data_IF_194605944670
#
_entry.id   IF_194605944670
#
_cell.length_a   1.000
_cell.length_b   1.000
_cell.length_c   1.000
_cell.angle_alpha   90.00
_cell.angle_beta   90.00
_cell.angle_gamma   90.00
#
_symmetry.space_group_name_H-M   'P 1'
#
loop_
_entity.id
_entity.type
_entity.pdbx_description
1 polymer ?
#
# COMPACT_ATOMS: atom_id res chain seq x y z
N UNK A 1 -34.28 -8.27 7.88
CA UNK A 1 -33.86 -6.76 8.57
C UNK A 1 -35.54 -6.11 8.73
N UNK A 2 -35.59 -5.00 9.08
CA UNK A 2 -37.03 -4.53 9.31
C UNK A 2 -36.66 -2.73 10.09
N UNK A 3 -37.02 -2.02 9.22
CA UNK A 3 -37.29 -0.77 8.96
C UNK A 3 -37.62 -0.31 7.25
N UNK A 4 -37.51 1.21 7.14
CA UNK A 4 -37.28 1.79 5.99
C UNK A 4 -36.33 2.69 5.88
N UNK A 5 -35.99 2.00 4.39
CA UNK A 5 -34.83 2.63 3.69
C UNK A 5 -35.26 3.63 2.65
N UNK A 6 -34.68 4.73 2.54
CA UNK A 6 -34.38 5.41 1.63
C UNK A 6 -33.16 5.87 0.95
N UNK A 7 -33.45 5.92 -0.22
CA UNK A 7 -32.06 5.28 -1.12
C UNK A 7 -31.93 6.40 -2.04
N UNK A 8 -31.04 7.41 -2.58
CA UNK A 8 -30.82 8.28 -3.44
C UNK A 8 -29.72 8.14 -4.22
N UNK A 9 -30.17 7.46 -5.65
CA UNK A 9 -28.59 7.33 -6.39
C UNK A 9 -29.21 8.16 -8.12
N UNK A 10 -28.26 8.60 -8.85
CA UNK A 10 -28.69 9.22 -10.11
C UNK A 10 -28.78 7.72 -10.69
N UNK A 11 -28.22 6.57 -10.54
CA UNK A 11 -28.12 5.52 -11.73
C UNK A 11 -29.56 4.91 -11.56
N UNK A 12 -30.09 4.39 -12.08
CA UNK A 12 -31.60 3.87 -12.69
C UNK A 12 -31.28 2.31 -12.01
N UNK A 13 -30.27 2.18 -12.58
CA UNK A 13 -30.08 0.22 -12.74
C UNK A 13 -29.96 -0.28 -10.80
N UNK A 14 -28.62 0.68 -10.49
CA UNK A 14 -28.07 0.85 -8.97
C UNK A 14 -29.39 0.94 -7.96
N UNK A 15 -30.58 2.02 -7.99
CA UNK A 15 -31.50 2.27 -7.38
C UNK A 15 -32.52 1.00 -7.33
N UNK A 16 -32.47 0.08 -8.83
CA UNK A 16 -33.88 -0.77 -8.78
C UNK A 16 -32.91 -1.63 -7.97
N UNK A 17 -31.77 -2.22 -8.34
CA UNK A 17 -30.72 -3.85 -8.03
C UNK A 17 -31.25 -3.11 -6.27
N UNK A 18 -30.69 -2.35 -5.68
CA UNK A 18 -31.02 -1.68 -4.37
C UNK A 18 -32.27 -1.73 -3.63
N UNK A 19 -33.46 -1.32 -4.18
CA UNK A 19 -34.58 -1.05 -4.05
C UNK A 19 -35.23 -2.93 -3.61
N UNK A 20 -34.63 -3.92 -5.21
CA UNK A 20 -35.20 -5.13 -4.98
C UNK A 20 -34.08 -5.88 -3.81
N UNK A 21 -33.19 -5.55 -3.43
CA UNK A 21 -32.13 -6.24 -2.69
C UNK A 21 -32.71 -5.96 -0.62
N UNK A 22 -32.93 -4.70 -0.69
CA UNK A 22 -33.61 -4.41 1.00
C UNK A 22 -35.30 -4.82 0.43
N UNK A 23 -36.11 -4.51 -0.18
CA UNK A 23 -37.27 -5.57 -0.17
C UNK A 23 -37.39 -7.29 -0.12
N UNK A 24 -36.62 -7.31 -0.44
CA UNK A 24 -36.22 -9.15 -0.62
C UNK A 24 -35.49 -9.32 1.13
N UNK A 25 -35.25 -8.35 1.72
CA UNK A 25 -34.50 -8.70 3.05
C UNK A 25 -35.85 -8.09 4.06
N UNK A 26 -36.79 -7.96 3.92
CA UNK A 26 -38.21 -7.18 4.45
C UNK A 26 -37.92 -5.75 4.79
N UNK A 27 -36.98 -4.84 4.40
CA UNK A 27 -37.35 -3.50 4.63
C UNK A 27 -38.35 -2.89 3.70
N UNK A 28 -39.01 -1.52 4.22
CA UNK A 28 -39.76 -0.74 3.02
C UNK A 28 -39.04 0.07 2.32
N UNK A 29 -39.04 0.12 1.45
CA UNK A 29 -37.87 1.16 0.58
C UNK A 29 -38.57 2.23 -0.29
N UNK A 30 -37.86 3.80 -0.28
CA UNK A 30 -38.67 4.80 -1.03
C UNK A 30 -36.67 5.10 -2.07
N UNK A 31 -37.25 5.01 -2.63
CA UNK A 31 -36.08 5.64 -3.72
C UNK A 31 -36.20 6.81 -4.76
N UNK A 32 -35.13 7.47 -5.14
CA UNK A 32 -35.41 8.59 -5.59
C UNK A 32 -33.72 9.24 -6.19
N UNK A 33 -33.77 10.19 -7.43
CA UNK A 33 -32.93 10.50 -7.99
C UNK A 33 -32.37 12.06 -7.95
N UNK A 34 -32.90 12.14 -6.55
CA UNK A 34 -32.92 13.71 -6.19
C UNK A 34 -32.54 14.09 -4.90
N UNK A 35 -31.64 14.89 -4.52
CA UNK A 35 -31.24 15.11 -3.22
C UNK A 35 -31.98 15.63 -2.51
N UNK A 36 -33.34 16.65 -3.16
CA UNK A 36 -34.24 17.45 -2.95
C UNK A 36 -35.20 16.69 -2.30
N UNK A 37 -35.64 15.57 -3.05
CA UNK A 37 -36.74 14.78 -2.43
C UNK A 37 -36.41 14.03 -1.48
N UNK A 38 -34.40 13.28 -1.12
CA UNK A 38 -34.59 12.51 -0.22
C UNK A 38 -34.27 13.60 1.39
N UNK A 39 -34.40 15.01 0.92
CA UNK A 39 -34.03 16.20 2.14
C UNK A 39 -35.41 15.93 2.34
N UNK A 40 -36.42 16.28 2.04
CA UNK A 40 -38.00 16.43 2.66
C UNK A 40 -38.36 15.22 2.95
N UNK A 41 -38.00 13.89 2.76
CA UNK A 41 -38.51 12.64 3.45
C UNK A 41 -37.39 12.27 4.87
N UNK A 42 -36.78 13.21 4.79
CA UNK A 42 -35.52 13.01 5.85
C UNK A 42 -36.67 14.65 6.76
N UNK A 43 -36.96 15.18 6.50
CA UNK A 43 -37.73 16.49 6.96
C UNK A 43 -39.12 15.88 7.57
N UNK A 44 -39.71 15.15 6.74
CA UNK A 44 -41.17 14.79 7.31
C UNK A 44 -40.26 13.47 8.33
N UNK A 45 -39.59 12.84 8.65
CA UNK A 45 -39.08 12.30 9.48
C UNK A 45 -39.13 10.57 9.04
N UNK A 46 -39.25 10.43 8.12
CA UNK A 46 -39.13 9.35 6.91
C UNK A 46 -37.98 8.82 7.45
N UNK A 47 -37.86 6.89 7.29
CA UNK A 47 -36.81 6.31 7.06
C UNK A 47 -35.94 6.16 8.25
N UNK A 48 -35.54 4.76 8.41
CA UNK A 48 -34.72 4.61 9.58
C UNK A 48 -33.02 4.44 9.12
N UNK A 49 -33.01 4.39 7.89
CA UNK A 49 -31.16 4.27 7.15
C UNK A 49 -31.70 5.48 5.54
N UNK A 50 -30.48 5.90 5.69
CA UNK A 50 -30.09 6.78 3.93
C UNK A 50 -29.05 5.97 3.55
N UNK A 51 -29.41 5.55 2.25
CA UNK A 51 -28.21 5.19 1.61
C UNK A 51 -28.14 6.24 0.28
N UNK A 52 -26.88 7.20 0.29
CA UNK A 52 -26.93 8.32 -0.62
C UNK A 52 -25.94 7.91 -2.13
N UNK A 53 -25.97 8.62 -2.71
CA UNK A 53 -24.77 8.44 -3.57
C UNK A 53 -24.12 9.50 -3.13
N UNK A 54 -22.93 9.99 -3.93
CA UNK A 54 -21.98 11.68 -3.40
C UNK A 54 -22.26 12.53 -4.41
N UNK A 55 -22.24 12.03 -5.92
CA UNK A 55 -22.87 12.74 -6.91
C UNK A 55 -24.42 12.34 -7.30
N UNK A 56 -25.32 13.65 -7.52
CA UNK A 56 -26.45 13.84 -7.67
C UNK A 56 -26.51 14.89 -8.98
N UNK A 57 -27.55 14.68 -9.58
CA UNK A 57 -27.67 15.80 -10.98
C UNK A 57 -28.12 17.10 -9.62
N UNK A 58 -28.65 17.38 -8.50
CA UNK A 58 -29.07 18.54 -8.00
C UNK A 58 -28.19 18.89 -6.84
N UNK A 59 -27.13 18.17 -6.68
CA UNK A 59 -26.40 18.23 -5.73
C UNK A 59 -24.77 17.13 -5.63
N UNK A 60 -24.24 17.66 -4.19
CA UNK A 60 -23.51 16.59 -3.54
C UNK A 60 -24.22 16.12 -1.63
N UNK A 61 -23.85 14.99 -2.15
CA UNK A 61 -24.84 13.83 -1.06
C UNK A 61 -24.07 13.91 0.34
N UNK A 62 -22.72 14.37 -0.42
CA UNK A 62 -21.89 14.81 1.09
C UNK A 62 -21.96 15.90 1.61
N UNK A 63 -22.65 16.83 0.98
CA UNK A 63 -22.71 18.21 1.50
C UNK A 63 -24.18 18.37 2.30
N UNK A 64 -25.16 17.27 2.05
CA UNK A 64 -26.30 17.57 2.28
C UNK A 64 -25.93 16.64 3.90
N UNK A 65 -25.15 15.77 4.04
CA UNK A 65 -25.11 14.73 5.22
C UNK A 65 -25.25 16.05 6.98
N UNK A 66 -24.09 16.98 6.99
CA UNK A 66 -24.58 17.44 7.92
C UNK A 66 -25.76 18.03 8.66
N UNK A 67 -26.81 18.19 7.04
CA UNK A 67 -28.08 19.14 7.42
C UNK A 67 -28.88 17.87 8.13
N UNK A 68 -28.83 16.66 7.60
CA UNK A 68 -29.57 15.46 7.69
C UNK A 68 -29.04 14.59 9.14
N UNK A 69 -27.80 14.91 9.31
CA UNK A 69 -27.36 14.55 10.90
C UNK A 69 -28.06 16.21 11.66
N UNK A 70 -28.28 17.23 11.62
CA UNK A 70 -28.54 18.22 12.37
C UNK A 70 -29.95 17.81 12.53
N UNK A 71 -31.09 17.83 12.06
CA UNK A 71 -32.66 17.34 11.64
C UNK A 71 -32.90 15.86 12.17
N UNK A 72 -31.88 15.18 12.28
CA UNK A 72 -32.31 13.99 12.81
C UNK A 72 -30.94 12.73 13.23
N UNK A 73 -30.45 13.53 14.40
CA UNK A 73 -28.68 12.65 14.84
C UNK A 73 -28.53 11.26 15.00
N UNK A 74 -29.82 9.96 14.83
CA UNK A 74 -29.94 9.06 15.14
C UNK A 74 -30.03 8.18 13.72
N UNK A 75 -29.99 9.04 13.00
CA UNK A 75 -30.56 8.41 11.35
C UNK A 75 -28.73 8.30 11.09
N UNK A 76 -28.78 6.61 10.79
CA UNK A 76 -27.93 6.30 9.97
C UNK A 76 -28.02 6.65 8.62
N UNK A 77 -26.20 7.16 7.98
CA UNK A 77 -26.36 7.42 6.73
C UNK A 77 -25.47 6.42 5.99
N UNK A 78 -25.05 5.91 5.26
CA UNK A 78 -24.69 5.18 4.22
C UNK A 78 -24.41 5.68 2.88
N UNK A 79 -22.94 6.75 2.80
CA UNK A 79 -22.90 7.32 1.70
C UNK A 79 -22.18 5.94 0.51
N UNK A 80 -22.12 6.41 -0.90
CA UNK A 80 -21.91 5.31 -1.98
C UNK A 80 -21.23 6.30 -2.72
N UNK A 81 -20.32 6.06 -3.52
CA UNK A 81 -19.63 6.95 -3.97
C UNK A 81 -19.05 6.15 -5.05
N UNK A 82 -18.55 6.93 -6.66
CA UNK A 82 -18.16 6.34 -7.80
C UNK A 82 -16.41 6.84 -7.32
N UNK A 83 -16.67 8.28 -6.60
CA UNK A 83 -15.11 9.18 -6.62
C UNK A 83 -14.49 8.19 -5.32
N UNK A 84 -13.67 7.16 -5.44
CA UNK A 84 -12.97 6.09 -4.50
C UNK A 84 -11.66 7.70 -4.13
N UNK A 85 -11.98 8.63 -3.67
CA UNK A 85 -10.83 9.30 -3.14
C UNK A 85 -10.63 8.88 -1.74
N UNK A 86 -9.69 9.13 -0.71
CA UNK A 86 -9.63 9.53 0.46
C UNK A 86 -10.71 10.55 1.07
N UNK A 87 -10.22 11.70 0.15
CA UNK A 87 -10.80 13.09 0.41
C UNK A 87 -12.43 12.31 1.05
N UNK A 88 -12.89 11.81 0.32
CA UNK A 88 -14.50 11.07 -0.46
C UNK A 88 -15.01 10.45 1.36
N UNK A 89 -14.06 9.60 1.31
CA UNK A 89 -13.96 8.80 2.66
C UNK A 89 -13.38 9.56 3.93
N UNK A 90 -12.55 10.84 3.75
CA UNK A 90 -12.75 11.42 5.22
C UNK A 90 -13.95 12.10 5.62
N UNK A 91 -14.23 13.13 4.75
CA UNK A 91 -15.66 13.89 4.12
C UNK A 91 -16.56 13.03 4.96
N UNK A 92 -16.70 11.83 4.90
CA UNK A 92 -18.10 10.95 5.19
C UNK A 92 -17.66 10.61 6.45
N UNK A 93 -16.68 10.64 7.01
CA UNK A 93 -16.28 10.95 8.20
C UNK A 93 -16.53 11.89 9.12
N UNK A 94 -16.05 12.41 8.70
CA UNK A 94 -16.08 13.90 9.11
C UNK A 94 -17.28 14.71 9.44
N UNK A 95 -18.19 14.47 8.62
CA UNK A 95 -19.42 14.65 8.64
C UNK A 95 -20.31 13.36 8.87
N UNK A 96 -19.70 12.57 9.85
CA UNK A 96 -20.40 11.35 10.45
C UNK A 96 -21.39 10.72 10.09
N UNK A 97 -21.24 10.00 8.85
CA UNK A 97 -22.04 8.92 8.37
C UNK A 97 -21.56 7.90 9.06
N UNK A 98 -22.83 6.96 9.00
CA UNK A 98 -22.47 5.85 9.69
C UNK A 98 -21.72 4.67 9.08
N UNK A 99 -21.67 4.71 7.41
CA UNK A 99 -20.16 4.01 6.91
C UNK A 99 -19.94 4.88 5.45
N UNK A 100 -19.11 4.69 4.74
CA UNK A 100 -18.79 4.43 3.40
C UNK A 100 -18.68 3.66 2.50
N UNK A 101 -19.27 3.57 1.46
CA UNK A 101 -18.90 2.24 0.39
C UNK A 101 -18.43 3.01 -1.34
N UNK A 102 -17.62 2.52 -1.88
CA UNK A 102 -17.08 2.53 -3.20
C UNK A 102 -17.72 2.24 -4.32
N UNK A 103 -18.25 2.64 -5.48
CA UNK A 103 -18.55 1.90 -6.13
C UNK A 103 -17.58 1.56 -7.19
N UNK A 104 -17.13 0.06 -7.86
CA UNK A 104 -18.49 -0.86 -7.71
C UNK A 104 -18.22 -1.15 -6.58
N UNK A 105 -19.53 -1.79 -6.17
CA UNK A 105 -19.49 -2.22 -4.43
C UNK A 105 -19.91 -4.19 -4.37
N UNK A 106 -19.86 -4.46 -3.33
CA UNK A 106 -20.65 -5.92 -3.54
C UNK A 106 -21.56 -5.95 -2.38
N UNK A 107 -22.99 -6.14 -3.19
CA UNK A 107 -24.10 -5.91 -2.84
C UNK A 107 -24.32 -6.79 -1.16
N UNK A 108 -23.84 -8.05 -0.80
CA UNK A 108 -23.81 -9.01 0.26
C UNK A 108 -22.98 -7.83 1.17
N UNK A 109 -21.86 -7.25 0.76
CA UNK A 109 -21.53 -5.98 2.12
C UNK A 109 -22.52 -4.88 2.31
N UNK A 110 -22.88 -4.51 1.29
CA UNK A 110 -23.54 -3.12 1.63
C UNK A 110 -24.93 -3.65 2.32
N UNK A 111 -25.50 -4.71 2.33
CA UNK A 111 -26.63 -5.39 2.81
C UNK A 111 -25.88 -5.57 4.55
N UNK A 112 -25.14 -5.97 4.77
CA UNK A 112 -24.49 -6.56 5.51
C UNK A 112 -24.11 -5.24 6.83
N UNK A 113 -23.68 -4.24 6.13
CA UNK A 113 -23.42 -2.82 6.83
C UNK A 113 -25.04 -2.28 7.38
N UNK A 114 -25.92 -2.55 6.42
CA UNK A 114 -26.99 -1.76 6.85
C UNK A 114 -27.90 -2.23 7.85
N UNK A 115 -27.66 -4.18 8.10
CA UNK A 115 -28.35 -4.75 9.26
C UNK A 115 -27.68 -3.97 9.61
N UNK A 116 -26.19 -3.66 10.07
CA UNK A 116 -25.47 -3.39 11.22
C UNK A 116 -26.38 -2.10 11.69
N UNK A 117 -26.42 -1.04 10.78
CA UNK A 117 -27.11 0.25 10.73
C UNK A 117 -28.60 0.51 11.70
N UNK A 118 -29.23 -0.81 10.89
CA UNK A 118 -30.92 -0.99 11.19
C UNK A 118 -30.54 -1.51 13.11
N UNK A 119 -29.37 -2.14 13.66
CA UNK A 119 -29.67 -2.90 14.88
C UNK A 119 -29.05 -1.37 16.22
N UNK A 120 -28.71 -0.85 15.62
CA UNK A 120 -28.39 0.27 16.41
C UNK A 120 -28.56 2.01 16.30
N UNK A 121 -29.47 1.40 17.52
CA UNK A 121 -30.79 2.51 18.16
C UNK A 121 -30.26 2.99 18.91
N UNK A 122 -28.94 3.47 19.63
CA UNK A 122 -28.61 3.97 20.74
C UNK A 122 -27.40 4.90 20.39
N UNK A 123 -27.29 6.67 20.54
CA UNK A 123 -26.56 7.80 20.53
C UNK A 123 -25.21 7.70 21.19
N UNK A 124 -24.32 8.17 20.32
CA UNK A 124 -23.16 8.37 21.25
C UNK A 124 -22.60 9.93 20.38
N UNK A 125 -22.59 10.58 21.26
CA UNK A 125 -22.50 11.81 21.70
C UNK A 125 -20.79 12.13 20.97
N UNK A 126 -20.62 12.76 20.32
CA UNK A 126 -19.22 13.33 19.70
C UNK A 126 -19.37 14.96 19.12
N UNK A 127 -18.93 15.98 19.51
CA UNK A 127 -18.94 17.40 19.32
C UNK A 127 -17.94 17.56 17.52
N UNK A 128 -18.40 19.10 17.23
CA UNK A 128 -18.55 19.12 16.28
C UNK A 128 -17.06 20.36 16.35
N UNK A 129 -16.41 19.96 14.78
CA UNK A 129 -15.43 20.88 14.62
C UNK A 129 -15.54 21.47 12.81
N UNK A 130 -15.44 23.14 12.70
CA UNK A 130 -15.81 23.26 11.90
C UNK A 130 -15.62 22.81 10.15
N UNK A 131 -15.91 22.66 9.26
CA UNK A 131 -15.34 22.62 7.91
C UNK A 131 -14.76 23.93 7.13
N UNK A 132 -13.49 23.57 7.19
CA UNK A 132 -12.72 25.07 5.99
C UNK A 132 -13.11 24.43 4.68
N UNK A 133 -13.07 25.02 3.85
CA UNK A 133 -13.11 24.38 1.90
C UNK A 133 -12.36 25.09 1.43
N UNK A 134 -10.99 23.89 1.38
CA UNK A 134 -9.57 24.24 0.26
C UNK A 134 -10.08 22.57 -0.87
N UNK A 135 -9.97 22.92 -1.67
CA UNK A 135 -9.79 21.81 -2.34
C UNK A 135 -8.41 21.22 -2.63
N UNK A 136 -8.19 20.53 -1.55
CA UNK A 136 -6.46 20.14 -1.52
C UNK A 136 -6.81 18.80 -2.60
N UNK A 137 -6.07 18.59 -3.64
CA UNK A 137 -5.97 17.62 -4.70
C UNK A 137 -4.63 16.71 -3.11
N UNK A 138 -5.32 15.30 -3.03
CA UNK A 138 -4.40 14.16 -2.51
C UNK A 138 -3.90 13.34 -3.59
N UNK A 139 -2.54 13.34 -3.66
CA UNK A 139 -2.04 12.38 -3.84
C UNK A 139 -1.66 11.04 -4.23
N UNK A 140 -2.65 10.56 -3.31
CA UNK A 140 -3.12 9.11 -2.95
C UNK A 140 -4.27 8.77 -3.86
N UNK A 141 -3.90 8.04 -4.35
CA UNK A 141 -4.73 7.38 -5.77
C UNK A 141 -4.44 5.53 -5.30
N UNK A 142 -5.94 4.91 -5.59
CA UNK A 142 -6.40 3.90 -5.77
C UNK A 142 -7.49 3.54 -5.29
N UNK A 143 -7.93 2.21 -6.32
CA UNK A 143 -9.38 2.11 -6.29
C UNK A 143 -9.80 0.91 -5.68
N UNK A 144 -8.42 -0.48 -5.90
CA UNK A 144 -8.88 -1.43 -5.04
C UNK A 144 -9.29 -1.41 -4.05
N UNK A 145 -9.50 -3.00 -3.73
CA UNK A 145 -10.66 -3.11 -2.38
C UNK A 145 -9.06 -3.17 -0.87
N UNK A 146 -8.18 -3.67 -1.57
CA UNK A 146 -6.79 -3.21 -0.10
C UNK A 146 -6.59 -1.44 -0.32
N UNK A 147 -6.84 -0.88 -1.09
CA UNK A 147 -6.92 1.01 -0.77
C UNK A 147 -7.79 1.50 0.07
N UNK A 148 -9.05 0.89 -0.62
CA UNK A 148 -9.94 0.92 -0.33
C UNK A 148 -10.59 1.22 1.65
N UNK A 149 -10.04 -0.57 1.72
CA UNK A 149 -9.87 -1.01 3.12
C UNK A 149 -9.05 0.18 3.86
N UNK A 150 -7.42 0.58 2.92
CA UNK A 150 -5.94 1.18 4.05
C UNK A 150 -6.87 2.66 4.11
N UNK A 151 -8.34 3.43 3.33
CA UNK A 151 -8.57 4.54 3.26
C UNK A 151 -9.67 4.72 4.43
N UNK A 152 -10.33 3.62 4.65
CA UNK A 152 -11.16 3.10 6.05
C UNK A 152 -10.26 3.10 7.10
N UNK A 153 -9.96 2.86 7.35
CA UNK A 153 -8.54 3.07 8.66
C UNK A 153 -7.91 3.94 9.01
N UNK A 154 -7.04 4.96 7.49
CA UNK A 154 -6.73 5.91 8.16
C UNK A 154 -8.00 7.19 8.59
N UNK A 155 -8.88 7.08 7.75
CA UNK A 155 -10.10 8.09 8.54
C UNK A 155 -10.63 7.99 9.44
N UNK A 156 -10.62 6.40 10.18
CA UNK A 156 -10.87 6.28 11.63
C UNK A 156 -9.79 6.46 13.02
N UNK A 157 -8.74 6.72 11.76
CA UNK A 157 -7.61 6.67 13.17
C UNK A 157 -6.99 8.11 12.66
N UNK A 158 -7.08 9.35 11.89
CA UNK A 158 -7.09 10.59 11.66
C UNK A 158 -6.54 11.42 12.60
N UNK A 159 -7.93 11.60 13.71
CA UNK A 159 -7.86 12.03 14.66
C UNK A 159 -7.44 11.46 16.14
N UNK A 160 -6.93 10.50 15.95
CA UNK A 160 -6.68 9.66 17.17
C UNK A 160 -5.41 10.24 17.16
N UNK A 161 -5.15 10.25 19.03
CA UNK A 161 -3.75 10.30 19.45
C UNK A 161 -2.95 9.69 19.57
N UNK A 162 -3.40 8.09 19.13
CA UNK A 162 -2.69 7.56 19.71
C UNK A 162 -0.99 6.86 18.66
N UNK A 163 -0.13 6.93 19.03
CA UNK A 163 0.96 5.84 17.71
C UNK A 163 0.31 5.10 16.92
N UNK A 164 0.99 5.06 15.20
CA UNK A 164 0.33 4.88 14.38
C UNK A 164 1.92 4.61 13.37
N UNK A 165 1.29 2.91 13.43
CA UNK A 165 2.84 2.07 12.40
C UNK A 165 2.55 1.73 11.28
N UNK A 166 3.18 2.49 10.18
CA UNK A 166 2.61 2.68 8.70
C UNK A 166 3.49 1.36 8.28
N UNK A 167 3.18 0.01 8.04
CA UNK A 167 3.53 -1.15 7.31
C UNK A 167 3.48 -1.00 5.70
N UNK A 168 5.05 -1.19 5.18
CA UNK A 168 4.74 -1.53 3.50
C UNK A 168 6.01 -1.95 3.03
N UNK A 169 5.79 -2.29 1.47
CA UNK A 169 7.33 -2.36 1.13
C UNK A 169 7.93 -0.73 0.78
N UNK A 170 9.26 -1.08 0.26
CA UNK A 170 9.79 0.37 -0.12
C UNK A 170 9.23 0.93 -1.35
N UNK A 171 8.35 2.10 -1.45
CA UNK A 171 7.92 2.38 -3.33
C UNK A 171 6.34 2.23 -2.80
N UNK A 172 5.96 1.99 -1.84
CA UNK A 172 4.42 1.66 -1.82
C UNK A 172 3.86 2.76 -1.68
N UNK A 173 4.38 4.20 -1.35
CA UNK A 173 3.76 5.12 -1.01
C UNK A 173 3.45 5.29 0.52
N UNK A 174 4.09 4.78 1.49
CA UNK A 174 3.71 5.07 3.28
C UNK A 174 4.22 6.24 3.49
N UNK A 175 5.25 7.23 3.15
CA UNK A 175 5.45 8.80 3.27
C UNK A 175 4.29 9.81 3.08
N UNK A 176 3.99 9.12 2.13
CA UNK A 176 2.19 10.23 1.56
C UNK A 176 1.03 9.93 2.46
N UNK A 177 1.41 8.46 3.23
CA UNK A 177 0.30 8.25 3.85
C UNK A 177 0.57 8.70 4.95
N UNK A 178 1.56 8.94 5.78
CA UNK A 178 2.14 9.40 6.52
C UNK A 178 1.36 10.97 6.75
N UNK A 179 1.83 11.72 5.28
CA UNK A 179 2.05 13.19 5.25
C UNK A 179 0.00 13.68 4.77
N UNK A 180 -0.83 12.26 4.18
CA UNK A 180 -1.97 12.51 4.39
C UNK A 180 -2.73 12.35 5.48
N UNK A 181 -2.49 11.86 6.87
CA UNK A 181 -2.68 11.50 8.07
C UNK A 181 -2.21 13.06 8.71
N UNK A 182 -1.36 13.49 8.47
CA UNK A 182 -1.47 15.22 9.34
C UNK A 182 -2.07 16.10 8.23
N UNK A 183 -2.29 15.97 7.21
CA UNK A 183 -2.88 17.09 6.41
C UNK A 183 -4.72 17.25 6.41
N UNK A 184 -5.10 16.04 6.38
CA UNK A 184 -6.53 15.99 6.61
C UNK A 184 -6.75 15.30 7.96
N UNK A 185 -6.11 15.52 9.06
CA UNK A 185 -6.32 15.87 10.84
C UNK A 185 -6.45 17.02 11.38
N UNK A 186 -6.97 17.15 12.35
CA UNK A 186 -7.00 18.39 13.20
C UNK A 186 -5.70 18.91 13.63
N UNK A 187 -4.69 18.46 13.23
CA UNK A 187 -3.38 18.72 13.64
C UNK A 187 -3.15 19.64 11.87
N UNK A 188 -3.55 19.68 10.78
CA UNK A 188 -3.11 20.09 9.38
C UNK A 188 -2.25 21.60 9.45
N UNK A 189 -2.45 22.58 10.59
CA UNK A 189 -2.40 23.87 10.47
C UNK A 189 -0.93 23.56 11.08
N UNK A 190 -0.42 22.45 12.04
CA UNK A 190 0.17 22.24 12.79
C UNK A 190 1.87 22.01 12.32
N UNK A 191 2.76 21.57 13.09
CA UNK A 191 4.46 21.33 12.62
C UNK A 191 4.02 20.43 12.30
N UNK A 192 4.81 19.78 11.29
CA UNK A 192 4.86 18.52 10.53
C UNK A 192 6.50 17.71 10.54
N UNK A 193 7.12 17.20 11.11
CA UNK A 193 8.39 16.83 11.46
C UNK A 193 8.71 15.56 10.87
N UNK A 194 9.89 15.34 10.36
CA UNK A 194 10.22 14.14 10.21
C UNK A 194 11.58 13.76 10.70
N UNK A 195 11.76 12.68 11.51
CA UNK A 195 13.38 12.46 11.81
C UNK A 195 13.78 10.96 10.84
N UNK A 196 14.79 11.05 10.22
CA UNK A 196 15.49 10.08 9.69
C UNK A 196 16.35 9.57 10.09
N UNK A 197 16.87 8.08 10.04
CA UNK A 197 17.94 7.34 10.90
C UNK A 197 19.08 8.10 10.85
N UNK A 198 19.32 8.99 9.82
CA UNK A 198 20.97 9.63 9.92
C UNK A 198 20.85 10.66 11.22
N UNK A 199 19.69 10.97 11.28
CA UNK A 199 19.22 12.59 12.13
C UNK A 199 19.10 11.67 13.63
N UNK A 200 18.72 10.07 13.96
CA UNK A 200 18.56 9.72 15.33
C UNK A 200 20.49 9.34 15.50
N UNK A 201 21.19 9.49 14.86
CA UNK A 201 22.31 8.83 15.35
C UNK A 201 22.83 10.71 16.43
N UNK A 202 22.18 11.13 16.70
CA UNK A 202 22.23 12.79 16.97
C UNK A 202 20.95 12.43 18.54
N UNK A 203 21.38 13.22 19.86
CA UNK A 203 20.43 13.02 20.65
C UNK A 203 19.70 13.96 20.59
N UNK A 204 20.81 15.56 20.09
CA UNK A 204 20.49 17.41 20.03
C UNK A 204 19.50 17.38 18.91
N UNK A 205 19.53 16.53 17.79
CA UNK A 205 18.71 16.85 16.66
C UNK A 205 16.87 15.68 16.73
N UNK A 206 17.22 14.81 17.64
CA UNK A 206 16.06 13.97 18.23
C UNK A 206 15.24 15.61 18.77
N UNK A 207 16.08 16.21 19.97
CA UNK A 207 15.30 16.86 20.77
C UNK A 207 15.06 17.73 20.05
N UNK A 208 15.38 18.34 19.01
CA UNK A 208 15.17 19.97 18.80
C UNK A 208 14.05 19.19 17.63
N UNK A 209 14.07 18.47 17.20
CA UNK A 209 12.90 17.79 16.25
C UNK A 209 11.37 17.56 17.07
N UNK A 210 11.63 16.93 18.06
CA UNK A 210 10.31 16.73 18.73
C UNK A 210 9.61 18.04 19.55
N UNK A 211 10.76 19.22 19.68
CA UNK A 211 10.49 20.93 20.30
C UNK A 211 9.85 21.17 18.96
N UNK A 212 10.45 21.12 17.70
CA UNK A 212 9.70 21.73 16.83
C UNK A 212 8.28 21.33 16.26
N UNK A 213 8.55 19.55 16.64
CA UNK A 213 6.68 19.09 16.68
C UNK A 213 5.69 19.83 17.06
N UNK A 214 6.11 20.62 18.41
CA UNK A 214 5.28 20.92 19.18
C UNK A 214 3.99 20.01 19.70
N UNK A 215 2.69 20.45 19.44
CA UNK A 215 1.28 19.65 19.36
C UNK A 215 0.85 18.95 17.96
N UNK A 216 1.89 19.37 17.18
CA UNK A 216 1.73 18.64 15.68
C UNK A 216 1.91 17.16 15.46
N UNK A 217 2.91 16.93 14.52
CA UNK A 217 3.43 15.74 14.09
C UNK A 217 4.34 15.27 13.46
N UNK A 218 4.91 14.01 14.31
CA UNK A 218 6.42 13.50 14.41
C UNK A 218 6.44 12.19 13.87
N UNK A 219 6.93 11.86 12.65
CA UNK A 219 6.91 11.12 12.12
C UNK A 219 8.37 10.46 12.30
N UNK A 220 8.52 9.28 12.30
CA UNK A 220 10.06 8.37 12.71
C UNK A 220 9.62 7.37 10.97
N UNK A 221 11.00 8.10 9.90
CA UNK A 221 10.59 7.31 8.68
C UNK A 221 12.01 6.61 8.50
N UNK A 222 11.59 5.05 8.29
CA UNK A 222 12.80 4.02 8.00
C UNK A 222 12.96 3.61 9.38
N UNK A 223 11.56 3.44 10.12
CA UNK A 223 12.57 2.54 11.97
C UNK A 223 13.39 1.37 11.82
N UNK A 224 12.91 0.67 10.79
CA UNK A 224 13.55 -0.49 10.62
C UNK A 224 15.19 -0.43 10.30
N UNK A 225 15.50 0.80 9.68
CA UNK A 225 17.03 0.94 9.43
C UNK A 225 17.52 1.35 10.53
N UNK A 226 17.34 1.86 11.67
CA UNK A 226 17.51 2.47 12.93
C UNK A 226 18.87 1.57 13.70
N UNK A 227 19.72 1.99 14.11
CA UNK A 227 20.83 1.13 14.96
C UNK A 227 19.99 1.05 16.05
N UNK A 228 20.40 0.11 17.13
CA UNK A 228 20.00 -0.46 18.68
C UNK A 228 20.62 0.86 19.36
N UNK A 229 21.48 1.60 19.09
CA UNK A 229 21.32 2.70 20.23
C UNK A 229 20.74 4.03 20.08
N UNK A 230 20.41 4.53 18.62
CA UNK A 230 19.38 5.43 17.51
C UNK A 230 18.23 4.86 18.21
N UNK A 231 17.33 3.64 18.32
CA UNK A 231 16.09 2.80 18.71
C UNK A 231 16.46 3.65 20.31
N UNK A 232 17.16 3.16 21.46
CA UNK A 232 17.33 3.38 22.49
C UNK A 232 17.12 5.11 22.70
N UNK A 233 17.90 6.03 22.28
CA UNK A 233 17.89 7.27 21.86
C UNK A 233 16.73 8.17 21.98
N UNK A 234 15.69 7.20 20.97
CA UNK A 234 14.64 7.72 20.65
C UNK A 234 13.71 7.70 21.76
N UNK A 235 13.83 6.01 21.92
CA UNK A 235 12.77 5.65 23.17
C UNK A 235 12.74 6.51 24.59
N UNK A 236 14.56 7.46 24.84
CA UNK A 236 14.39 8.21 26.21
C UNK A 236 13.89 9.80 26.01
N UNK A 237 13.93 9.72 24.74
CA UNK A 237 13.64 10.95 23.69
C UNK A 237 12.15 11.84 24.29
N UNK A 238 11.62 10.75 23.62
CA UNK A 238 10.16 10.84 23.48
C UNK A 238 9.46 10.71 24.63
N UNK A 239 10.26 10.68 25.77
CA UNK A 239 9.19 10.30 27.46
C UNK A 239 7.95 9.77 27.68
N UNK A 240 7.31 9.81 28.37
CA UNK A 240 6.13 9.72 28.76
C UNK A 240 5.17 10.05 27.87
N UNK A 241 3.77 9.83 27.83
CA UNK A 241 3.06 9.79 26.81
C UNK A 241 1.94 10.86 27.25
N UNK A 242 2.19 11.85 26.17
CA UNK A 242 1.46 13.08 26.97
C UNK A 242 0.38 13.56 25.96
N UNK A 243 -0.99 14.04 26.38
CA UNK A 243 -1.66 14.24 24.96
C UNK A 243 -1.69 15.54 24.70
N UNK A 244 -0.56 16.33 25.08
CA UNK A 244 -0.43 17.82 24.86
C UNK A 244 1.14 17.28 24.00
N UNK A 245 1.64 16.23 23.73
CA UNK A 245 3.34 15.32 22.70
C UNK A 245 2.44 15.91 21.01
N UNK A 246 3.71 15.90 20.24
CA UNK A 246 3.16 15.79 19.29
C UNK A 246 2.55 14.28 18.88
N UNK A 247 1.85 14.30 17.48
CA UNK A 247 1.18 12.68 17.18
C UNK A 247 2.62 11.88 16.65
N UNK A 248 2.61 10.90 17.22
CA UNK A 248 3.64 9.53 16.35
C UNK A 248 2.84 8.97 15.50
N UNK A 249 4.06 8.96 14.38
CA UNK A 249 3.61 8.12 13.05
C UNK A 249 5.08 7.63 13.06
N UNK A 250 5.30 6.29 12.94
CA UNK A 250 6.63 5.39 12.26
C UNK A 250 5.97 5.03 11.38
N UNK A 251 7.26 4.42 10.15
CA UNK A 251 7.43 3.80 8.93
C UNK A 251 8.18 3.14 9.34
N UNK A 252 7.73 1.75 8.52
CA UNK A 252 8.56 0.38 8.85
C UNK A 252 8.47 -0.31 7.51
N UNK A 253 9.48 -0.97 6.86
CA UNK A 253 9.52 -2.16 6.40
C UNK A 253 8.74 -3.34 6.76
N UNK A 254 8.33 -4.27 6.08
CA UNK A 254 6.95 -5.38 6.20
C UNK A 254 7.61 -6.12 7.38
N UNK A 255 8.86 -6.28 7.54
CA UNK A 255 10.03 -7.43 8.45
C UNK A 255 10.21 -7.22 9.12
N UNK A 256 9.26 -5.94 10.38
CA UNK A 256 9.50 -5.30 11.45
C UNK A 256 9.44 -6.25 12.61
N UNK A 257 8.61 -7.10 12.65
CA UNK A 257 8.56 -8.33 13.59
C UNK A 257 9.22 -9.23 13.63
N UNK A 258 9.96 -9.28 12.24
CA UNK A 258 10.86 -10.51 12.21
C UNK A 258 12.54 -9.46 12.59
N UNK A 259 12.25 -8.40 12.68
CA UNK A 259 13.83 -7.87 13.42
C UNK A 259 13.79 -7.41 14.92
N UNK A 260 12.23 -7.47 15.21
CA UNK A 260 11.69 -7.32 16.37
C UNK A 260 12.49 -8.91 17.26
N UNK A 261 12.27 -9.95 16.73
CA UNK A 261 12.64 -11.63 16.81
C UNK A 261 13.64 -11.75 16.87
N UNK A 262 14.77 -11.47 16.11
CA UNK A 262 16.23 -11.18 15.80
C UNK A 262 16.42 -10.67 16.79
N UNK A 263 15.90 -9.65 17.87
CA UNK A 263 16.83 -8.95 18.76
C UNK A 263 17.52 -7.42 18.02
N UNK A 264 17.22 -7.35 16.56
CA UNK A 264 17.59 -5.96 15.62
C UNK A 264 16.60 -5.40 16.02
N UNK A 265 15.73 -5.04 16.49
CA UNK A 265 14.42 -3.60 17.02
C UNK A 265 14.19 -4.30 18.16
N UNK A 266 14.39 -3.43 18.90
CA UNK A 266 13.59 -3.37 20.53
C UNK A 266 12.24 -3.43 20.66
N UNK A 267 11.86 -4.03 21.85
CA UNK A 267 10.31 -4.56 21.77
C UNK A 267 10.19 -3.53 22.40
N UNK A 268 10.48 -2.90 23.18
CA UNK A 268 9.79 -1.79 24.07
C UNK A 268 9.82 -0.37 23.32
N UNK A 269 10.66 -0.22 22.46
CA UNK A 269 10.11 0.57 21.62
C UNK A 269 8.38 0.53 19.86
N UNK A 270 9.16 -1.05 20.05
CA UNK A 270 8.16 -1.47 19.22
C UNK A 270 6.68 -1.18 19.77
N UNK A 271 6.55 -1.80 21.15
CA UNK A 271 5.43 -1.50 21.89
C UNK A 271 4.61 -0.18 21.72
N UNK A 272 5.62 0.82 21.86
CA UNK A 272 5.69 2.33 22.08
C UNK A 272 4.88 2.74 20.73
N UNK A 273 5.46 2.55 19.78
CA UNK A 273 4.95 2.77 17.81
C UNK A 273 4.13 2.19 17.32
N UNK A 274 3.93 1.02 17.92
CA UNK A 274 2.46 -0.15 17.47
C UNK A 274 1.52 0.01 17.75
N UNK A 275 0.95 0.72 18.48
CA UNK A 275 -0.67 0.89 19.02
C UNK A 275 -1.61 1.08 18.05
N UNK A 276 -1.17 1.35 16.75
CA UNK A 276 -2.38 1.05 15.48
C UNK A 276 -1.19 0.92 14.67
N UNK A 277 -1.94 -0.26 13.66
CA UNK A 277 -1.16 -0.54 12.21
C UNK A 277 -1.82 -0.45 11.45
N UNK A 278 -1.28 0.32 10.43
CA UNK A 278 -1.83 0.43 8.90
C UNK A 278 -0.62 -0.10 7.86
N UNK A 279 -1.04 -1.42 7.20
CA UNK A 279 -0.47 -1.92 6.00
C UNK A 279 -0.72 -1.51 4.81
N UNK A 280 0.17 -1.18 3.74
CA UNK A 280 -0.01 -0.75 2.63
C UNK A 280 0.26 -1.35 1.87
N UNK A 281 -0.53 -1.79 0.80
CA UNK A 281 -0.63 -3.47 -0.18
C UNK A 281 0.59 -2.85 -0.66
N UNK A 282 0.99 -3.79 -1.48
CA UNK A 282 2.41 -4.03 -2.43
C UNK A 282 1.37 -3.81 -4.14
N UNK A 283 2.31 -3.21 -4.85
CA UNK A 283 1.68 -2.61 -6.07
C UNK A 283 0.68 -3.99 -6.53
N UNK A 284 1.72 -5.41 -6.48
CA UNK A 284 1.14 -6.52 -7.06
C UNK A 284 0.02 -7.61 -6.54
N UNK A 285 -0.88 -6.65 -5.28
CA UNK A 285 -2.08 -7.09 -4.93
C UNK A 285 -2.83 -6.09 -5.09
N UNK A 286 -2.70 -4.76 -5.95
CA UNK A 286 -3.56 -4.29 -6.51
C UNK A 286 -3.56 -3.62 -7.85
N UNK A 287 -3.20 -5.03 -8.50
CA UNK A 287 -3.47 -4.98 -10.28
C UNK A 287 -4.07 -4.00 -10.47
N UNK A 288 -5.16 -3.68 -10.26
CA UNK A 288 -6.39 -2.71 -10.58
C UNK A 288 -5.92 -1.30 -10.86
N UNK A 289 -5.09 -0.58 -9.78
CA UNK A 289 -4.72 0.53 -9.27
C UNK A 289 -3.80 0.56 -10.71
N UNK A 290 -2.75 -0.21 -11.20
CA UNK A 290 -1.61 0.39 -11.92
C UNK A 290 -2.12 1.05 -13.29
N UNK A 291 -3.06 1.10 -13.72
CA UNK A 291 -3.48 1.67 -14.67
C UNK A 291 -4.20 3.15 -14.31
N UNK A 292 -4.53 3.11 -13.29
CA UNK A 292 -5.10 4.57 -12.63
C UNK A 292 -4.11 5.09 -12.23
N UNK A 293 -2.94 4.50 -11.77
CA UNK A 293 -1.71 5.33 -11.30
C UNK A 293 -0.93 5.74 -12.47
N UNK A 294 -0.56 5.31 -13.96
CA UNK A 294 -0.48 5.13 -15.34
C UNK A 294 -1.13 6.47 -15.77
N UNK A 295 -2.61 6.25 -15.37
CA UNK A 295 -3.30 7.69 -15.94
C UNK A 295 -3.13 8.78 -15.60
N UNK A 296 -3.02 8.57 -14.06
CA UNK A 296 -2.64 9.75 -13.23
C UNK A 296 -0.86 10.68 -13.47
N UNK A 297 -0.06 9.71 -13.62
CA UNK A 297 1.28 10.27 -13.80
C UNK A 297 1.59 10.66 -15.20
N UNK A 298 0.73 9.93 -16.07
CA UNK A 298 0.65 10.68 -17.65
C UNK A 298 -0.07 11.91 -16.97
N UNK A 299 -0.85 12.58 -16.35
CA UNK A 299 -1.76 13.52 -16.25
C UNK A 299 -0.79 14.87 -15.62
N UNK A 300 -0.10 14.65 -14.68
CA UNK A 300 1.09 15.06 -13.91
C UNK A 300 2.12 15.78 -14.93
N UNK A 301 2.27 15.34 -16.28
CA UNK A 301 3.51 16.04 -16.86
C UNK A 301 2.39 16.40 -18.30
N UNK A 302 2.78 17.43 -18.05
CA UNK A 302 1.98 18.21 -19.42
C UNK A 302 2.34 18.30 -20.95
N UNK A 303 1.84 17.30 -21.27
CA UNK A 303 2.34 16.30 -22.59
C UNK A 303 1.47 17.32 -24.05
N UNK A 304 2.41 17.66 -25.02
CA UNK A 304 2.10 18.27 -25.88
C UNK A 304 0.57 17.49 -26.95
N UNK A 305 1.60 16.41 -26.68
CA UNK A 305 0.37 14.81 -27.64
C UNK A 305 -0.65 13.99 -26.28
N UNK A 306 -1.43 13.34 -26.31
CA UNK A 306 -1.65 12.29 -25.46
C UNK A 306 -0.81 11.07 -25.50
N UNK A 307 -0.60 10.99 -24.37
CA UNK A 307 -0.05 9.04 -24.48
C UNK A 307 -0.98 8.01 -24.40
N UNK A 308 -1.29 7.22 -24.98
CA UNK A 308 -2.00 6.09 -25.38
C UNK A 308 -1.01 4.71 -24.98
N UNK A 309 -1.50 3.81 -24.17
CA UNK A 309 -1.03 2.47 -24.23
C UNK A 309 -1.29 1.60 -24.82
N UNK A 310 -0.93 0.41 -25.22
CA UNK A 310 -2.03 -0.23 -26.22
C UNK A 310 -2.39 -1.49 -25.34
N UNK A 311 -2.92 -2.42 -25.23
CA UNK A 311 -3.63 -3.36 -24.75
C UNK A 311 -2.38 -4.31 -24.31
N UNK A 312 -1.77 -4.49 -25.33
CA UNK A 312 -0.36 -5.52 -25.03
C UNK A 312 0.60 -4.88 -23.96
N UNK A 313 0.64 -3.21 -23.55
CA UNK A 313 1.41 -2.74 -22.73
C UNK A 313 0.85 -2.51 -21.73
N UNK A 314 -0.28 -2.04 -21.72
CA UNK A 314 -1.50 -2.07 -20.20
C UNK A 314 -1.03 -3.28 -19.98
N UNK A 315 -1.43 -5.23 -20.24
CA UNK A 315 -1.32 -5.87 -19.98
C UNK A 315 0.32 -6.32 -19.11
N UNK A 316 1.15 -6.06 -20.10
CA UNK A 316 2.50 -6.18 -19.83
C UNK A 316 2.61 -5.61 -18.56
N UNK A 317 2.09 -4.45 -18.08
CA UNK A 317 2.40 -3.52 -16.91
C UNK A 317 1.52 -4.06 -15.88
N UNK A 318 0.24 -5.19 -15.79
CA UNK A 318 -0.04 -5.34 -15.15
C UNK A 318 0.41 -6.89 -14.96
N UNK A 319 0.92 -7.28 -15.49
CA UNK A 319 1.69 -8.52 -15.47
C UNK A 319 2.98 -8.65 -14.41
N UNK A 320 3.41 -7.24 -14.57
CA UNK A 320 4.90 -7.24 -14.08
C UNK A 320 5.01 -7.17 -12.24
N UNK A 321 5.86 -7.94 -11.92
CA UNK A 321 6.35 -7.71 -10.12
C UNK A 321 6.30 -6.66 -9.52
N UNK A 322 6.61 -5.64 -9.94
CA UNK A 322 6.85 -4.68 -9.00
C UNK A 322 7.89 -4.24 -8.11
N UNK A 323 8.98 -4.79 -8.13
CA UNK A 323 9.73 -4.95 -6.87
C UNK A 323 9.80 -3.97 -5.94
N UNK A 324 9.70 -2.69 -6.47
CA UNK A 324 10.34 -1.30 -6.31
C UNK A 324 8.32 -0.30 -6.07
N UNK A 325 7.86 -1.36 -6.22
CA UNK A 325 6.18 -0.98 -6.38
C UNK A 325 5.62 0.49 -6.72
N UNK A 326 5.36 1.45 -6.29
CA UNK A 326 4.60 2.50 -7.24
C UNK A 326 6.04 3.45 -7.56
N UNK A 327 7.12 3.28 -6.49
CA UNK A 327 8.54 4.85 -7.16
C UNK A 327 8.59 4.00 -8.21
N UNK A 328 9.11 2.50 -9.14
CA UNK A 328 9.43 2.18 -9.88
C UNK A 328 8.03 2.24 -11.04
N UNK A 329 6.95 1.96 -10.86
CA UNK A 329 5.93 2.50 -11.90
C UNK A 329 5.90 3.71 -12.22
N UNK A 330 6.12 4.59 -11.42
CA UNK A 330 6.46 6.58 -11.55
C UNK A 330 7.50 6.46 -12.58
N UNK A 331 9.05 5.90 -12.01
CA UNK A 331 10.22 6.02 -12.68
C UNK A 331 9.91 5.61 -14.74
N UNK A 332 9.55 4.35 -14.90
CA UNK A 332 9.03 3.87 -15.63
C UNK A 332 8.44 4.42 -16.78
N UNK A 333 6.81 4.72 -16.16
CA UNK A 333 6.05 5.89 -16.90
C UNK A 333 6.64 7.20 -17.06
N UNK A 334 7.73 7.87 -16.33
CA UNK A 334 8.57 8.79 -16.77
C UNK A 334 9.52 8.58 -17.78
N UNK A 335 9.87 7.32 -18.00
CA UNK A 335 11.06 6.83 -18.65
C UNK A 335 10.33 6.52 -20.33
N UNK A 336 9.15 5.95 -20.50
CA UNK A 336 8.58 6.31 -21.54
C UNK A 336 7.53 7.41 -22.28
N UNK A 337 7.88 8.20 -21.02
CA UNK A 337 7.29 9.87 -21.83
C UNK A 337 8.50 10.33 -22.33
N UNK A 338 9.84 9.84 -22.25
CA UNK A 338 11.34 10.57 -22.52
C UNK A 338 11.60 10.15 -23.89
N UNK A 339 10.81 8.44 -24.20
CA UNK A 339 11.46 7.90 -25.16
C UNK A 339 10.58 8.12 -25.97
N UNK A 340 9.17 8.85 -25.98
CA UNK A 340 8.21 9.15 -26.97
C UNK A 340 8.82 10.02 -28.39
N UNK A 341 9.04 9.29 -29.19
CA UNK A 341 8.36 10.40 -30.65
C UNK A 341 7.46 9.62 -31.06
N UNK A 342 6.56 8.63 -30.48
CA UNK A 342 5.44 7.60 -30.76
C UNK A 342 4.40 8.56 -30.13
N UNK A 343 2.81 8.42 -30.64
CA UNK A 343 1.70 8.71 -29.77
C UNK A 343 0.91 7.35 -28.66
N UNK A 344 1.72 5.94 -29.48
CA UNK A 344 1.22 4.97 -28.73
C UNK A 344 2.07 3.51 -28.69
N UNK A 345 2.08 3.36 -27.07
CA UNK A 345 3.38 2.86 -26.91
C UNK A 345 2.91 1.28 -26.94
N UNK A 346 3.76 0.54 -27.52
CA UNK A 346 3.42 -1.16 -27.65
C UNK A 346 4.01 -2.14 -26.91
N UNK A 347 3.18 -3.45 -26.68
CA UNK A 347 3.54 -3.91 -25.74
C UNK A 347 5.38 -4.46 -26.13
N UNK A 348 5.30 -4.40 -27.03
CA UNK A 348 7.25 -4.59 -26.78
C UNK A 348 8.36 -3.66 -26.41
N UNK A 349 8.01 -2.37 -26.24
CA UNK A 349 8.51 -1.01 -26.05
C UNK A 349 8.25 -1.19 -24.57
N UNK A 350 7.35 -1.39 -23.83
CA UNK A 350 6.95 -1.67 -22.20
C UNK A 350 7.75 -2.53 -21.74
N UNK A 351 7.99 -3.67 -22.67
CA UNK A 351 8.67 -4.64 -21.88
C UNK A 351 10.55 -4.60 -22.06
N UNK A 352 10.69 -4.00 -22.94
CA UNK A 352 12.28 -3.77 -23.25
C UNK A 352 12.80 -2.82 -21.90
N UNK A 353 11.45 -1.60 -21.47
CA UNK A 353 11.94 -0.81 -20.60
C UNK A 353 11.96 -1.93 -19.07
N UNK A 354 10.98 -2.18 -19.34
CA UNK A 354 10.46 -3.28 -18.04
C UNK A 354 11.99 -4.36 -17.65
N UNK A 355 12.59 -4.62 -18.82
CA UNK A 355 13.59 -5.96 -18.16
C UNK A 355 14.94 -4.94 -18.37
N UNK A 356 14.91 -3.76 -19.01
CA UNK A 356 15.91 -2.73 -18.25
C UNK A 356 16.02 -2.35 -16.78
N UNK A 357 14.96 -2.36 -16.32
CA UNK A 357 15.13 -1.98 -15.10
C UNK A 357 14.92 -2.97 -14.25
N UNK A 358 14.72 -3.66 -14.62
CA UNK A 358 14.63 -5.09 -13.50
C UNK A 358 16.03 -5.72 -13.79
N UNK A 359 16.88 -5.71 -14.74
CA UNK A 359 18.41 -5.71 -14.77
C UNK A 359 18.85 -4.70 -13.74
N UNK A 360 18.68 -3.75 -13.73
CA UNK A 360 19.34 -2.04 -12.80
C UNK A 360 19.06 -2.70 -11.30
N UNK A 361 17.77 -3.22 -11.20
CA UNK A 361 17.13 -3.53 -10.29
C UNK A 361 18.10 -5.12 -8.98
N UNK A 362 18.30 -5.83 -10.11
CA UNK A 362 19.13 -7.09 -10.14
C UNK A 362 20.49 -6.81 -9.34
N UNK A 363 21.49 -5.95 -10.46
CA UNK A 363 22.37 -5.07 -10.12
C UNK A 363 22.52 -4.64 -8.73
N UNK A 364 21.78 -3.83 -8.31
CA UNK A 364 21.40 -2.99 -6.76
C UNK A 364 20.86 -3.90 -5.74
N UNK A 365 20.71 -5.24 -5.75
CA UNK A 365 20.21 -6.22 -4.98
C UNK A 365 21.50 -7.06 -4.76
N UNK A 366 22.19 -7.19 -5.45
CA UNK A 366 23.62 -7.85 -5.37
C UNK A 366 24.32 -7.04 -4.65
N UNK A 367 24.44 -5.72 -4.24
CA UNK A 367 24.98 -5.01 -3.15
C UNK A 367 24.58 -5.05 -1.57
N UNK A 368 23.45 -5.70 -1.37
CA UNK A 368 23.14 -5.69 0.12
C UNK A 368 23.11 -7.08 0.30
N UNK A 369 24.31 -7.48 0.88
CA UNK A 369 25.25 -8.65 1.18
C UNK A 369 23.71 -9.67 2.10
N UNK A 370 22.71 -10.14 1.43
CA UNK A 370 22.42 -11.35 1.83
C UNK A 370 22.96 -12.32 1.76
N UNK A 371 23.10 -13.18 2.81
CA UNK A 371 23.96 -14.50 2.94
C UNK A 371 23.41 -15.48 2.20
N UNK A 372 24.25 -16.28 1.13
CA UNK A 372 24.07 -16.84 0.39
C UNK A 372 23.28 -18.43 1.19
N UNK A 373 23.25 -19.05 2.58
CA UNK A 373 22.23 -19.42 3.00
C UNK A 373 20.66 -18.78 3.31
N UNK A 374 20.41 -17.89 3.18
CA UNK A 374 19.49 -17.08 3.33
C UNK A 374 18.78 -16.98 1.83
N UNK A 375 19.40 -17.18 0.67
CA UNK A 375 18.78 -17.17 -0.68
C UNK A 375 18.81 -18.36 -0.91
N UNK A 376 19.81 -19.49 -0.39
CA UNK A 376 19.27 -20.91 -0.48
C UNK A 376 18.54 -21.35 0.29
N UNK A 377 17.94 -20.64 1.31
CA UNK A 377 16.50 -21.41 2.54
C UNK A 377 15.08 -21.30 1.61
N UNK A 378 15.48 -19.68 0.84
CA UNK A 378 13.80 -18.99 0.39
C UNK A 378 13.65 -19.95 -1.14
N UNK A 379 14.63 -20.45 -1.55
CA UNK A 379 14.42 -21.14 -2.67
C UNK A 379 14.34 -22.41 -2.52
N UNK A 380 14.67 -23.15 -1.19
CA UNK A 380 14.45 -24.96 -0.66
C UNK A 380 12.99 -24.43 -0.41
N UNK A 381 12.37 -23.43 0.40
CA UNK A 381 11.06 -23.17 0.94
C UNK A 381 9.74 -23.55 -0.22
N UNK A 382 10.40 -22.66 -1.32
CA UNK A 382 9.68 -22.00 -2.08
C UNK A 382 9.22 -23.58 -3.03
N UNK A 383 10.61 -24.31 -3.14
CA UNK A 383 10.45 -25.39 -4.16
C UNK A 383 9.05 -26.44 -3.34
N UNK A 384 9.67 -26.31 -1.72
CA UNK A 384 8.46 -27.07 -1.08
C UNK A 384 7.00 -26.41 -1.36
N UNK A 385 6.98 -25.69 -1.23
CA UNK A 385 5.44 -24.61 -1.38
C UNK A 385 5.23 -24.87 -3.15
N UNK A 386 6.03 -25.22 -3.89
CA UNK A 386 5.66 -25.98 -5.18
C UNK A 386 4.88 -26.57 -5.07
N UNK A 387 4.90 -27.81 -4.35
CA UNK A 387 4.17 -29.09 -4.01
C UNK A 387 3.52 -29.17 -3.15
N UNK A 388 3.04 -28.33 -2.38
CA UNK A 388 1.79 -28.35 -1.41
C UNK A 388 1.39 -29.14 -0.42
N UNK A 389 0.53 -29.87 -0.09
CA UNK A 389 0.40 -30.43 1.10
C UNK A 389 1.33 -32.12 0.70
N UNK A 390 1.66 -32.27 -0.49
CA UNK A 390 2.75 -33.45 -1.00
C UNK A 390 4.15 -33.11 -0.60
N UNK A 391 4.70 -34.37 0.07
CA UNK A 391 6.23 -34.35 -0.25
C UNK A 391 6.54 -34.21 -1.57
N UNK A 392 8.07 -33.30 -1.74
CA UNK A 392 8.91 -33.86 -2.95
C UNK A 392 9.60 -34.81 -3.43
N UNK A 393 9.63 -35.11 -4.51
CA UNK A 393 10.43 -36.58 -4.90
C UNK A 393 11.84 -36.52 -4.28
N UNK A 394 11.94 -37.75 -4.42
CA UNK A 394 13.52 -37.89 -3.40
C UNK A 394 14.60 -37.55 -4.29
N UNK A 395 15.69 -37.22 -3.53
CA UNK A 395 16.75 -36.95 -4.42
C UNK A 395 17.31 -35.14 -4.28
N UNK A 396 16.46 -34.70 -3.70
CA UNK A 396 15.92 -33.29 -3.15
C UNK A 396 17.64 -32.43 -2.85
N UNK A 397 18.70 -33.44 -2.07
CA UNK A 397 20.02 -33.07 -1.60
C UNK A 397 20.90 -32.84 -3.15
N UNK A 398 20.95 -34.17 -3.71
CA UNK A 398 21.67 -34.13 -5.23
C UNK A 398 21.15 -32.74 -5.76
N UNK A 399 19.96 -32.67 -6.04
CA UNK A 399 19.32 -31.37 -6.77
C UNK A 399 19.74 -30.12 -6.78
N UNK A 400 19.82 -29.84 -5.14
CA UNK A 400 20.34 -28.37 -4.62
C UNK A 400 21.69 -28.11 -5.03
N UNK A 401 22.43 -29.63 -4.33
CA UNK A 401 23.97 -29.42 -4.55
C UNK A 401 24.46 -29.43 -6.06
N UNK A 402 23.67 -30.23 -6.83
CA UNK A 402 24.20 -29.45 -8.24
C UNK A 402 23.77 -28.20 -8.44
N UNK A 403 22.57 -27.65 -8.27
CA UNK A 403 22.16 -26.35 -8.61
C UNK A 403 23.38 -25.11 -8.49
N UNK A 404 23.87 -25.22 -6.69
CA UNK A 404 24.54 -24.30 -6.37
C UNK A 404 26.48 -24.73 -6.61
N UNK A 405 26.67 -25.92 -6.96
CA UNK A 405 27.82 -26.44 -7.62
C UNK A 405 28.19 -26.15 -8.96
N UNK A 406 27.33 -26.01 -9.84
CA UNK A 406 27.43 -25.69 -11.43
C UNK A 406 28.06 -23.98 -11.76
N UNK A 407 26.60 -23.31 -10.97
CA UNK A 407 27.29 -22.01 -11.23
C UNK A 407 28.91 -21.86 -10.27
N UNK A 408 29.04 -22.21 -8.92
CA UNK A 408 29.98 -22.14 -8.40
C UNK A 408 31.20 -22.63 -9.13
N UNK A 409 31.42 -23.70 -10.37
CA UNK A 409 32.48 -24.36 -10.70
C UNK A 409 32.97 -23.17 -11.67
N UNK A 410 31.39 -23.20 -12.47
CA UNK A 410 31.86 -22.54 -14.08
C UNK A 410 32.50 -20.94 -13.62
N UNK A 411 31.86 -19.92 -12.93
CA UNK A 411 32.85 -18.95 -12.08
C UNK A 411 34.04 -19.13 -12.07
N UNK A 412 34.16 -20.15 -10.95
CA UNK A 412 36.08 -20.11 -11.16
C UNK A 412 36.70 -20.52 -12.26
N UNK A 413 36.28 -21.74 -12.91
CA UNK A 413 36.63 -21.41 -14.08
C UNK A 413 37.00 -20.39 -14.98
N UNK A 414 35.80 -19.48 -15.10
CA UNK A 414 36.13 -18.29 -15.71
C UNK A 414 37.04 -17.51 -15.30
N UNK A 415 37.01 -17.14 -13.87
CA UNK A 415 38.15 -16.55 -13.17
C UNK A 415 39.82 -16.88 -13.06
N UNK A 416 39.77 -18.52 -13.21
CA UNK A 416 41.01 -19.11 -13.65
C UNK A 416 41.63 -19.31 -14.80
N UNK A 417 40.58 -18.25 -16.13
CA UNK A 417 40.86 -18.65 -17.66
C UNK A 417 40.94 -19.88 -17.89
N UNK A 418 40.00 -20.58 -17.73
CA UNK A 418 39.92 -22.34 -18.26
C UNK A 418 41.09 -23.02 -17.46
N UNK A 419 42.20 -22.61 -16.29
CA UNK A 419 43.01 -23.35 -15.95
C UNK A 419 42.35 -24.33 -14.58
N UNK A 420 42.14 -25.73 -14.75
CA UNK A 420 41.68 -26.54 -14.04
C UNK A 420 42.61 -26.68 -12.80
N UNK A 421 44.29 -26.96 -13.48
CA UNK A 421 44.83 -26.81 -11.64
C UNK A 421 44.75 -25.65 -10.90
N UNK A 422 44.26 -24.29 -11.44
CA UNK A 422 44.15 -23.24 -9.92
C UNK A 422 42.79 -22.91 -9.72
N UNK A 423 41.96 -23.67 -10.93
CA UNK A 423 40.57 -23.80 -10.08
C UNK A 423 40.30 -24.38 -9.18
N UNK A 424 40.97 -26.17 -9.08
CA UNK A 424 40.69 -26.69 -8.43
C UNK A 424 41.53 -26.25 -6.60
N UNK A 425 42.40 -25.47 -7.00
CA UNK A 425 43.42 -25.22 -6.02
C UNK A 425 42.32 -24.08 -5.03
N UNK A 426 41.72 -22.98 -5.49
CA UNK A 426 40.42 -22.04 -5.81
C UNK A 426 39.53 -22.43 -4.67
N UNK A 427 39.04 -23.84 -5.01
CA UNK A 427 38.28 -24.30 -4.59
C UNK A 427 37.77 -25.16 -3.52
N UNK A 428 39.45 -25.59 -3.32
CA UNK A 428 40.22 -26.31 -2.09
C UNK A 428 39.62 -27.69 -2.17
N UNK A 429 39.16 -28.14 -3.65
CA UNK A 429 39.22 -29.29 -3.72
C UNK A 429 40.70 -30.09 -4.93
N UNK A 430 40.44 -31.49 -4.37
CA UNK A 430 41.39 -32.34 -5.40
C UNK A 430 41.07 -32.18 -6.83
N UNK A 431 41.96 -31.97 -7.74
CA UNK A 431 41.78 -31.67 -9.63
C UNK A 431 41.19 -33.03 -10.18
N UNK A 432 41.26 -34.34 -9.38
CA UNK A 432 40.39 -35.21 -10.41
C UNK A 432 38.64 -34.94 -9.78
N UNK A 433 38.49 -34.46 -8.26
CA UNK A 433 37.46 -34.33 -8.09
C UNK A 433 36.74 -33.26 -8.88
N UNK A 434 37.56 -32.58 -9.27
CA UNK A 434 36.70 -31.06 -10.15
C UNK A 434 36.91 -31.88 -11.87
N UNK A 435 37.32 -32.91 -11.70
CA UNK A 435 37.40 -33.14 -13.46
C UNK A 435 36.07 -34.14 -13.68
N UNK A 436 36.11 -34.73 -12.59
CA UNK A 436 34.56 -35.74 -12.35
C UNK A 436 33.75 -34.87 -12.54
N UNK A 437 33.22 -33.60 -11.71
CA UNK A 437 32.60 -32.68 -11.58
C UNK A 437 32.24 -31.92 -12.69
N UNK A 438 32.99 -31.66 -13.35
CA UNK A 438 33.00 -30.85 -14.66
C UNK A 438 32.19 -31.51 -15.79
N UNK A 439 32.79 -33.16 -15.92
CA UNK A 439 32.20 -34.24 -16.93
C UNK A 439 30.37 -33.99 -16.84
N UNK A 440 30.14 -34.55 -14.79
CA UNK A 440 29.07 -34.57 -14.35
C UNK A 440 27.78 -33.54 -14.50
N UNK A 441 28.34 -32.63 -14.47
CA UNK A 441 28.08 -31.42 -14.59
C UNK A 441 28.05 -30.88 -16.07
N UNK A 442 28.21 -31.46 -16.92
CA UNK A 442 28.63 -30.73 -18.63
C UNK A 442 29.25 -29.72 -19.00
N UNK A 443 30.11 -28.98 -18.07
CA UNK A 443 30.63 -27.96 -17.76
C UNK A 443 31.40 -27.65 -19.56
N UNK A 444 31.09 -26.63 -20.26
CA UNK A 444 31.76 -26.40 -21.14
C UNK A 444 33.05 -25.60 -20.70
N UNK A 445 34.24 -26.11 -20.88
CA UNK A 445 35.27 -25.55 -20.73
C UNK A 445 35.93 -24.36 -22.02
N UNK A 446 35.76 -23.29 -21.88
CA UNK A 446 36.55 -22.68 -22.69
C UNK A 446 38.32 -21.90 -22.34
N UNK A 447 38.99 -22.13 -23.29
CA UNK A 447 40.52 -21.67 -22.69
C UNK A 447 40.59 -20.77 -23.58
N UNK A 448 40.69 -19.27 -22.71
CA UNK A 448 41.10 -18.44 -23.59
C UNK A 448 43.06 -18.43 -23.57
N UNK A 449 42.79 -18.24 -25.18
CA UNK A 449 44.41 -18.30 -25.07
C UNK A 449 45.31 -17.58 -25.31
N UNK A 450 45.79 -16.74 -24.32
CA UNK A 450 46.71 -15.39 -24.16
C UNK A 450 47.08 -15.20 -26.06
N UNK A 451 46.75 -14.47 -26.72
CA UNK A 451 47.59 -14.14 -27.72
C UNK A 451 48.73 -13.02 -27.12
N UNK A 452 50.22 -13.55 -27.41
CA UNK A 452 51.28 -12.68 -27.36
C UNK A 452 51.32 -11.67 -28.33
#
# INVERSE_FOLDING_TARGET
MDGTVLIADDDRTIRTVLTQAFTRAGCKVHATSSLTTLMRWVEDGRGDLVVSDVVMPDGNGLENLPKIIKLRPNLPVIIISAQNTIVTAIRANESKAFDYLPKPFDLPELMRRSAKALERRQPATLSAVPATNSEVEIPLVGQSPAMQKLYQNMARTMNAAIPVLVLGEPGTGKSLIANSLHKFSNRADQPFVIIHPEMAESQSLIKDAIQRAEEGTLVLDGVTDLSLASQLRILHTLGEPSEQAARLISIAGPNILSEVQNGNFRNDLFFRISSLQLAVPALRERVDDIMVLVEHFLKMVILETPVELSAAGSEALRSFNWPGNVRQLQNIVSQLIMESQNTIYDGSTVVEILKSTALSASVISMASSEKLSESVEQHVQRYFDLHGASLPPNGIYQRILTEVERPLIEITLAASAGNQAKCADLLGINRNTLRKKINELEIVVTRHRKMM
#
